data_IF_755124103251
#
_entry.id   IF_755124103251
#
_cell.length_a   1.000
_cell.length_b   1.000
_cell.length_c   1.000
_cell.angle_alpha   90.00
_cell.angle_beta   90.00
_cell.angle_gamma   90.00
#
_symmetry.space_group_name_H-M   'P 1'
#
loop_
_entity.id
_entity.type
_entity.pdbx_description
1 polymer ?
#
# COMPACT_ATOMS: atom_id res chain seq x y z
N UNK A 1 -8.05 1.02 0.51
CA UNK A 1 -8.46 2.18 -0.62
C UNK A 1 -9.61 1.59 -2.07
N UNK A 2 -8.59 0.11 -2.33
CA UNK A 2 -9.11 -0.86 -3.45
C UNK A 2 -8.53 -1.93 -3.00
N UNK A 3 -9.49 -2.67 -3.76
CA UNK A 3 -8.69 -4.37 -3.68
C UNK A 3 -8.86 -4.79 -5.25
N UNK A 4 -7.78 -5.00 -5.53
CA UNK A 4 -7.26 -5.69 -7.12
C UNK A 4 -5.69 -5.38 -6.82
N UNK A 5 -5.47 -5.70 -8.75
CA UNK A 5 -4.07 -5.56 -9.12
C UNK A 5 -3.22 -4.46 -9.82
N UNK A 6 -2.58 -3.91 -9.32
CA UNK A 6 -1.42 -3.00 -9.55
C UNK A 6 -0.47 -3.41 -10.62
N UNK A 7 -0.84 -3.57 -11.36
CA UNK A 7 0.42 -4.15 -13.05
C UNK A 7 0.96 -3.23 -13.31
N UNK A 8 0.52 -1.71 -13.98
CA UNK A 8 1.14 -0.38 -14.71
C UNK A 8 1.09 0.32 -13.85
N UNK A 9 2.03 1.03 -14.11
CA UNK A 9 2.26 2.90 -13.95
C UNK A 9 0.63 3.68 -14.01
N UNK A 10 0.05 3.21 -15.34
CA UNK A 10 -0.92 3.50 -15.79
C UNK A 10 -2.36 3.31 -14.65
N UNK A 11 -2.37 2.02 -14.16
CA UNK A 11 -3.50 1.61 -12.84
C UNK A 11 -3.08 2.39 -11.55
N UNK A 12 -2.06 2.74 -11.48
CA UNK A 12 -1.61 3.95 -10.16
C UNK A 12 -2.13 4.79 -10.56
N UNK A 13 -1.88 5.61 -11.98
CA UNK A 13 -2.36 6.70 -11.85
C UNK A 13 -4.20 7.04 -11.81
N UNK A 14 -4.47 6.11 -12.51
CA UNK A 14 -5.95 5.70 -12.06
C UNK A 14 -6.56 5.93 -10.37
N UNK A 15 -5.85 5.12 -9.83
CA UNK A 15 -6.16 5.04 -8.61
C UNK A 15 -5.64 6.65 -7.99
N UNK A 16 -4.64 6.97 -7.70
CA UNK A 16 -4.36 8.48 -7.44
C UNK A 16 -5.74 9.55 -8.01
N UNK A 17 -6.22 9.52 -9.19
CA UNK A 17 -7.03 10.44 -9.67
C UNK A 17 -8.17 9.96 -8.90
N UNK A 18 -9.23 8.64 -8.80
CA UNK A 18 -9.74 8.55 -8.02
C UNK A 18 -9.99 8.63 -6.33
N UNK A 19 -8.94 8.69 -5.82
CA UNK A 19 -8.10 9.39 -4.39
C UNK A 19 -8.70 10.84 -4.43
N UNK A 20 -7.87 11.24 -5.54
CA UNK A 20 -7.90 12.96 -5.62
C UNK A 20 -9.39 13.52 -6.03
N UNK A 21 -10.48 12.96 -6.80
CA UNK A 21 -12.04 12.93 -6.84
C UNK A 21 -12.61 12.97 -6.17
N UNK A 22 -12.25 11.56 -4.64
CA UNK A 22 -12.94 11.66 -3.58
C UNK A 22 -13.77 9.88 -4.03
N UNK A 23 -13.76 9.71 -5.38
CA UNK A 23 -14.16 8.34 -5.61
C UNK A 23 -13.88 7.12 -4.46
N UNK A 24 -12.68 7.13 -4.58
CA UNK A 24 -12.22 6.33 -3.51
C UNK A 24 -11.46 6.72 -2.28
N UNK A 25 -11.39 6.10 -1.13
CA UNK A 25 -10.80 6.64 0.07
C UNK A 25 -9.25 6.61 0.08
N UNK A 26 -8.61 7.30 0.23
CA UNK A 26 -6.80 7.32 0.79
C UNK A 26 -7.10 7.20 1.98
N UNK A 27 -5.71 6.65 2.71
CA UNK A 27 -5.74 6.38 3.88
C UNK A 27 -4.69 7.88 5.03
N UNK A 28 -5.47 8.36 5.56
CA UNK A 28 -5.16 9.38 6.41
C UNK A 28 -4.51 9.73 7.60
N UNK A 29 -4.24 8.48 8.16
CA UNK A 29 -2.98 7.68 9.18
C UNK A 29 -2.43 6.47 9.36
N UNK A 30 -1.60 5.97 9.97
CA UNK A 30 -1.48 4.94 10.19
C UNK A 30 -2.44 3.91 10.43
N UNK A 31 -2.55 2.69 10.46
CA UNK A 31 -3.44 1.64 10.47
C UNK A 31 -2.81 0.91 11.85
N UNK A 32 -4.10 0.83 12.27
CA UNK A 32 -4.36 0.30 14.42
C UNK A 32 -3.77 -1.47 14.06
N UNK A 33 -3.66 -1.99 14.88
CA UNK A 33 -2.87 -3.40 14.87
C UNK A 33 -4.01 -4.02 14.21
N UNK A 34 -5.53 -4.21 14.40
CA UNK A 34 -6.95 -4.54 13.82
C UNK A 34 -6.87 -4.74 12.29
N UNK A 35 -6.83 -2.98 11.97
CA UNK A 35 -6.82 -2.91 10.80
C UNK A 35 -5.68 -3.36 10.13
N UNK A 36 -4.16 -3.42 10.55
CA UNK A 36 -3.58 -4.52 9.53
C UNK A 36 -3.67 -6.09 9.57
N UNK A 37 -4.01 -6.27 10.64
CA UNK A 37 -4.71 -7.76 10.19
C UNK A 37 -5.49 -8.45 9.14
N UNK A 38 -6.37 -7.49 8.66
CA UNK A 38 -7.12 -7.36 7.27
C UNK A 38 -6.04 -6.97 6.34
N UNK A 39 -4.95 -7.12 6.25
CA UNK A 39 -3.97 -6.78 4.88
C UNK A 39 -3.96 -8.17 4.23
N UNK A 40 -4.33 -8.35 3.63
CA UNK A 40 -4.34 -9.57 2.24
C UNK A 40 -4.16 -9.25 1.02
N UNK A 41 -4.09 -10.52 0.27
CA UNK A 41 -3.69 -10.28 -1.29
C UNK A 41 -4.57 -9.05 -1.84
N UNK A 42 -4.56 -8.57 -2.88
CA UNK A 42 -4.84 -7.66 -3.41
C UNK A 42 -5.27 -6.65 -2.86
N UNK A 43 -5.02 -6.30 -1.59
CA UNK A 43 -5.52 -5.00 -0.78
C UNK A 43 -4.05 -3.84 -1.26
N UNK A 44 -5.09 -2.82 -1.80
CA UNK A 44 -4.13 -1.29 -2.33
C UNK A 44 -4.49 -0.24 -1.55
N UNK A 45 -3.63 0.44 -0.82
CA UNK A 45 -3.19 1.43 -0.43
C UNK A 45 -2.92 2.56 -0.73
N UNK A 46 -3.56 4.23 -0.77
CA UNK A 46 -3.00 5.01 -1.60
C UNK A 46 -3.10 6.13 -0.56
N UNK A 47 -1.60 6.69 0.20
CA UNK A 47 -2.13 7.72 1.14
C UNK A 47 -1.23 9.33 0.69
N UNK A 48 -1.55 10.09 1.38
CA UNK A 48 -0.72 11.58 1.35
C UNK A 48 0.03 11.17 2.39
N UNK A 49 1.51 12.00 1.64
CA UNK A 49 2.87 11.75 2.53
C UNK A 49 2.42 13.11 4.30
N UNK A 50 1.59 13.95 3.45
CA UNK A 50 1.65 14.90 5.01
C UNK A 50 0.12 15.14 6.00
N UNK A 51 -0.77 14.27 4.93
CA UNK A 51 -1.87 13.90 5.52
C UNK A 51 -2.18 12.75 6.55
N UNK A 52 -1.29 11.51 5.95
CA UNK A 52 -1.29 10.79 6.86
C UNK A 52 0.17 10.43 7.47
N UNK A 53 0.64 11.80 7.80
CA UNK A 53 2.31 11.34 8.52
C UNK A 53 2.57 10.85 8.27
N UNK A 54 3.02 9.58 7.03
CA UNK A 54 3.51 9.05 6.65
C UNK A 54 4.34 8.96 5.71
N UNK A 55 6.07 9.13 5.92
CA UNK A 55 6.95 9.09 5.05
C UNK A 55 6.77 7.40 4.64
N UNK A 56 6.73 6.06 5.35
CA UNK A 56 6.61 4.87 4.68
C UNK A 56 5.97 3.78 5.73
N UNK A 57 5.69 3.24 4.82
CA UNK A 57 4.10 2.30 5.12
C UNK A 57 4.97 1.16 6.35
N UNK A 58 4.23 1.17 7.22
CA UNK A 58 4.26 0.01 8.06
C UNK A 58 3.13 -0.84 8.48
N UNK A 59 2.78 -2.20 8.02
CA UNK A 59 2.14 -3.49 8.30
C UNK A 59 2.23 -4.01 9.07
N UNK A 60 3.01 -4.22 9.97
CA UNK A 60 3.95 -5.28 10.76
C UNK A 60 4.51 -6.67 10.19
N UNK A 61 4.26 -6.90 8.69
CA UNK A 61 5.02 -7.70 8.09
C UNK A 61 6.49 -7.98 7.63
N UNK A 62 7.53 -8.75 7.91
CA UNK A 62 8.43 -9.19 7.74
C UNK A 62 9.02 -9.37 6.03
N UNK A 63 9.02 -8.37 5.73
CA UNK A 63 9.86 -8.03 4.00
C UNK A 63 10.98 -8.53 3.76
N UNK A 64 11.24 -8.88 2.74
CA UNK A 64 12.66 -8.96 1.64
C UNK A 64 13.34 -7.61 1.47
N UNK A 65 14.35 -8.06 0.99
CA UNK A 65 15.45 -6.69 0.64
C UNK A 65 14.25 -6.52 -0.90
N UNK A 66 14.43 -4.96 -1.08
CA UNK A 66 13.66 -4.23 -2.31
C UNK A 66 14.12 -5.12 -3.67
N UNK A 67 13.21 -5.22 -4.64
CA UNK A 67 13.43 -5.22 -5.48
C UNK A 67 13.02 -4.46 -6.59
N UNK A 68 13.73 -3.68 -7.73
CA UNK A 68 13.30 -2.59 -8.04
C UNK A 68 12.90 -4.17 -9.41
N UNK A 69 11.18 -3.55 -10.18
CA UNK A 69 10.44 -3.83 -11.35
C UNK A 69 9.98 -2.70 -12.32
N UNK A 70 10.50 -2.43 -12.89
CA UNK A 70 10.11 -1.47 -13.66
C UNK A 70 10.18 -0.30 -13.17
N UNK A 71 8.67 0.12 -12.67
CA UNK A 71 8.82 1.62 -12.22
C UNK A 71 7.95 1.03 -10.59
N UNK A 72 8.35 0.04 -9.91
CA UNK A 72 8.15 -0.48 -8.76
C UNK A 72 8.91 -0.94 -8.09
N UNK A 73 8.47 -1.19 -6.55
CA UNK A 73 9.71 -1.49 -5.75
C UNK A 73 8.79 -2.96 -5.11
N UNK A 74 9.18 -4.23 -5.40
CA UNK A 74 8.69 -5.45 -4.97
C UNK A 74 9.28 -6.14 -3.87
N UNK A 75 8.48 -6.71 -2.88
CA UNK A 75 9.09 -7.33 -1.60
C UNK A 75 8.32 -8.48 -1.48
N UNK A 76 9.33 -9.37 -1.02
CA UNK A 76 8.02 -10.40 -0.42
C UNK A 76 8.44 -10.98 0.84
N UNK A 77 7.20 -11.40 0.93
CA UNK A 77 6.74 -11.27 2.64
C UNK A 77 7.15 -12.82 3.23
N UNK A 78 8.34 -12.92 4.02
CA UNK A 78 9.09 -13.50 4.46
C UNK A 78 8.67 -14.04 5.98
N UNK A 79 8.75 -15.56 6.15
CA UNK A 79 8.31 -16.08 7.59
C UNK A 79 9.70 -15.51 8.54
N UNK A 80 9.26 -15.43 9.31
CA UNK A 80 10.06 -15.28 10.73
C UNK A 80 10.44 -16.52 11.14
N UNK A 81 11.69 -16.90 11.86
CA UNK A 81 11.72 -17.83 12.44
C UNK A 81 11.26 -17.18 13.66
N UNK A 82 10.08 -18.54 14.24
CA UNK A 82 9.49 -18.43 15.64
C UNK A 82 10.71 -18.44 16.46
#
# INVERSE_FOLDING_TARGET
TYQGYVQTPADAIKLFEACRLGLLPRIQRRLSTEERQLITSSSVFVWDEQEAMMRRWTDGKLWSGSRVWRNFFLYREIKGKK
#
